data_IF_194539083671
#
_entry.id   IF_194539083671
#
_cell.length_a   1.000
_cell.length_b   1.000
_cell.length_c   1.000
_cell.angle_alpha   90.00
_cell.angle_beta   90.00
_cell.angle_gamma   90.00
#
_symmetry.space_group_name_H-M   'P 1'
#
loop_
_entity.id
_entity.type
_entity.pdbx_description
1 polymer ?
#
# COMPACT_ATOMS: atom_id res chain seq x y z
N UNK A 1 -10.96 6.43 80.74
CA UNK A 1 -9.42 7.24 80.53
C UNK A 1 -8.94 6.15 79.32
N UNK A 2 -8.82 7.10 78.08
CA UNK A 2 -8.19 6.45 77.17
C UNK A 2 -6.74 6.97 77.08
N UNK A 3 -6.10 5.68 76.35
CA UNK A 3 -4.64 5.97 76.17
C UNK A 3 -4.75 6.29 74.77
N UNK A 4 -3.99 7.39 74.52
CA UNK A 4 -3.82 7.88 73.62
C UNK A 4 -2.42 8.48 73.23
N UNK A 5 -1.29 7.24 72.65
CA UNK A 5 0.19 7.94 72.73
C UNK A 5 0.27 6.33 71.78
N UNK A 6 0.92 6.42 70.63
CA UNK A 6 2.38 7.27 69.93
C UNK A 6 1.65 7.30 68.21
N UNK A 7 1.82 8.46 67.77
CA UNK A 7 1.99 8.37 66.31
C UNK A 7 3.70 9.02 66.11
N UNK A 8 3.98 8.12 65.29
CA UNK A 8 5.38 9.18 64.79
C UNK A 8 5.48 10.07 63.85
N UNK A 9 6.16 10.93 64.49
CA UNK A 9 6.53 12.57 63.81
C UNK A 9 7.14 11.98 62.72
N UNK A 10 6.45 12.54 61.42
CA UNK A 10 7.40 12.61 59.93
C UNK A 10 8.20 14.02 59.87
N UNK A 11 9.22 14.14 60.34
CA UNK A 11 10.33 15.58 60.19
C UNK A 11 10.28 15.66 58.86
N UNK A 12 9.66 16.94 58.49
CA UNK A 12 9.74 17.57 57.31
C UNK A 12 11.03 18.36 57.11
N UNK A 13 12.02 17.85 56.36
CA UNK A 13 13.03 18.28 55.88
C UNK A 13 13.16 18.92 54.39
N UNK A 14 12.89 20.37 54.81
CA UNK A 14 12.56 21.24 53.63
C UNK A 14 14.26 21.79 53.71
N UNK A 15 14.18 21.25 52.08
CA UNK A 15 15.50 21.59 51.74
C UNK A 15 15.10 22.49 50.79
N UNK A 16 15.70 24.06 51.10
CA UNK A 16 15.79 25.22 50.16
C UNK A 16 16.97 25.11 49.08
N UNK A 17 16.76 25.15 47.85
CA UNK A 17 17.79 25.14 46.55
C UNK A 17 17.69 25.80 45.86
N UNK A 18 17.10 26.70 45.38
CA UNK A 18 16.90 27.73 44.43
C UNK A 18 17.21 28.32 43.69
N UNK A 19 18.13 27.64 42.79
CA UNK A 19 19.27 28.95 42.20
C UNK A 19 19.39 28.83 40.95
N UNK A 20 18.92 30.29 40.26
CA UNK A 20 18.11 30.44 38.65
C UNK A 20 19.59 31.23 38.29
N UNK A 21 18.70 31.00 36.60
CA UNK A 21 19.55 31.74 35.53
C UNK A 21 20.72 31.02 34.68
N UNK A 22 20.07 30.87 34.02
CA UNK A 22 19.98 30.80 32.04
C UNK A 22 19.18 30.75 30.80
N UNK A 23 18.13 30.98 30.82
CA UNK A 23 17.68 31.80 29.54
C UNK A 23 18.71 31.89 28.08
N UNK A 24 17.96 30.90 27.48
CA UNK A 24 18.27 31.31 25.79
C UNK A 24 17.31 30.49 25.22
N UNK A 25 16.35 31.30 24.57
CA UNK A 25 14.86 31.31 23.89
C UNK A 25 15.65 31.65 22.68
N UNK A 26 14.57 30.48 22.07
CA UNK A 26 14.23 30.54 20.06
C UNK A 26 13.07 29.48 19.66
N UNK A 27 12.24 30.16 19.96
CA UNK A 27 11.09 29.17 19.22
C UNK A 27 11.11 29.57 17.60
N UNK A 28 11.08 28.36 17.03
CA UNK A 28 10.72 28.64 15.26
C UNK A 28 8.98 28.37 15.42
N UNK A 29 8.19 29.21 14.98
CA UNK A 29 6.62 28.79 14.31
C UNK A 29 6.85 28.30 13.33
N UNK A 30 6.79 27.03 12.92
CA UNK A 30 6.35 26.79 11.42
C UNK A 30 4.75 26.32 11.98
N UNK A 31 4.07 26.88 10.88
CA UNK A 31 2.38 26.84 11.05
C UNK A 31 1.71 25.77 10.50
N UNK A 32 0.90 25.42 11.16
CA UNK A 32 -0.06 24.54 11.52
C UNK A 32 -0.38 23.82 9.70
N UNK A 33 -0.27 22.85 8.78
CA UNK A 33 -1.25 22.34 8.09
C UNK A 33 -1.50 21.15 8.31
N UNK A 34 -2.92 21.48 8.73
CA UNK A 34 -4.34 20.85 9.06
C UNK A 34 -4.76 20.00 7.79
N UNK A 35 -4.44 18.26 7.88
CA UNK A 35 -4.77 17.37 6.72
C UNK A 35 -5.07 16.29 7.72
N UNK A 36 -6.44 16.64 7.80
CA UNK A 36 -7.99 15.64 8.41
C UNK A 36 -7.87 14.47 7.89
N UNK A 37 -6.89 13.53 8.41
CA UNK A 37 -7.11 12.14 7.89
C UNK A 37 -8.04 11.52 8.88
N UNK A 38 -9.61 11.25 8.66
CA UNK A 38 -10.81 10.57 9.28
C UNK A 38 -10.16 9.12 10.18
N UNK A 39 -10.30 8.86 10.99
CA UNK A 39 -10.22 7.77 11.50
C UNK A 39 -11.31 6.75 11.22
N UNK A 40 -10.45 5.23 10.91
CA UNK A 40 -10.88 3.75 10.20
C UNK A 40 -11.79 3.24 11.85
N UNK A 41 -12.84 2.97 11.64
CA UNK A 41 -13.43 2.35 12.85
C UNK A 41 -12.99 0.66 12.32
N UNK A 42 -12.10 0.54 13.91
CA UNK A 42 -12.75 -0.57 14.45
C UNK A 42 -14.03 -1.29 14.09
N UNK A 43 -14.75 -2.30 13.62
CA UNK A 43 -15.62 -2.97 14.32
C UNK A 43 -15.56 -3.95 13.73
N UNK A 44 -15.82 -4.74 14.45
CA UNK A 44 -17.08 -6.74 14.22
C UNK A 44 -16.89 -7.25 12.72
N UNK A 45 -16.60 -8.18 13.07
CA UNK A 45 -17.01 -9.50 12.45
C UNK A 45 -18.37 -9.51 12.14
N UNK A 46 -19.22 -9.89 11.32
CA UNK A 46 -20.30 -10.84 11.02
C UNK A 46 -20.56 -11.01 9.30
N UNK A 47 -20.69 -12.54 8.93
CA UNK A 47 -21.09 -13.17 7.99
C UNK A 47 -22.21 -12.90 7.74
N UNK A 48 -22.55 -11.99 6.32
CA UNK A 48 -24.18 -12.50 5.58
C UNK A 48 -23.62 -12.76 4.16
N UNK A 49 -24.53 -13.64 3.77
CA UNK A 49 -24.54 -14.02 2.51
C UNK A 49 -25.57 -13.17 1.97
N UNK A 50 -25.41 -12.28 0.79
CA UNK A 50 -26.66 -11.54 0.23
C UNK A 50 -25.98 -12.12 -1.61
N UNK A 51 -27.11 -13.11 -1.84
CA UNK A 51 -26.86 -13.29 -3.37
C UNK A 51 -28.37 -12.50 -3.89
N UNK A 52 -27.66 -11.44 -4.84
CA UNK A 52 -28.97 -11.04 -5.14
C UNK A 52 -28.71 -10.55 -6.81
N UNK A 53 -28.82 -11.62 -7.08
CA UNK A 53 -28.62 -11.74 -9.01
C UNK A 53 -29.57 -10.25 -9.39
N UNK A 54 -29.33 -9.38 -9.26
CA UNK A 54 -29.99 -8.43 -9.94
C UNK A 54 -30.02 -8.86 -11.95
N UNK A 55 -30.85 -8.91 -12.56
CA UNK A 55 -31.01 -9.57 -13.66
C UNK A 55 -31.04 -8.08 -14.64
N UNK A 56 -29.57 -8.38 -15.32
CA UNK A 56 -29.24 -7.26 -16.61
C UNK A 56 -29.86 -7.54 -17.53
N UNK A 57 -30.72 -6.76 -17.85
CA UNK A 57 -31.53 -6.18 -19.10
C UNK A 57 -31.73 -4.84 -19.20
N UNK A 58 -31.22 -4.86 -20.53
CA UNK A 58 -30.98 -3.53 -21.16
C UNK A 58 -29.84 -2.80 -21.00
N UNK A 59 -29.26 -2.83 -22.35
CA UNK A 59 -27.54 -1.60 -22.29
C UNK A 59 -26.89 -1.75 -23.75
N UNK A 60 -27.66 -2.50 -24.53
CA UNK A 60 -26.75 -3.10 -25.96
C UNK A 60 -26.75 -1.30 -26.92
N UNK A 61 -26.43 -0.47 -26.06
CA UNK A 61 -26.40 0.84 -26.07
C UNK A 61 -24.51 1.76 -25.89
N UNK A 62 -24.76 1.37 -25.43
CA UNK A 62 -22.77 1.83 -24.48
C UNK A 62 -21.96 2.13 -25.42
N UNK A 63 -21.66 1.18 -26.14
CA UNK A 63 -20.27 1.19 -26.64
C UNK A 63 -20.54 1.79 -28.19
N UNK A 64 -21.35 1.76 -28.73
CA UNK A 64 -21.47 3.15 -30.16
C UNK A 64 -21.71 4.24 -29.03
N UNK A 65 -21.88 4.68 -28.19
CA UNK A 65 -21.82 5.98 -27.86
C UNK A 65 -20.37 6.32 -27.09
N UNK A 66 -19.60 5.57 -26.82
CA UNK A 66 -18.51 5.89 -26.34
C UNK A 66 -17.48 5.87 -27.52
N UNK A 67 -17.50 4.78 -28.77
CA UNK A 67 -16.89 5.29 -29.93
C UNK A 67 -17.40 6.37 -30.97
N UNK A 68 -18.75 7.13 -30.83
CA UNK A 68 -18.83 8.34 -30.84
C UNK A 68 -18.48 9.37 -30.17
N UNK A 69 -17.95 9.32 -28.74
CA UNK A 69 -17.33 9.99 -28.03
C UNK A 69 -15.91 10.47 -28.21
N UNK A 70 -15.44 9.48 -28.73
CA UNK A 70 -13.60 9.85 -29.03
C UNK A 70 -13.71 10.31 -30.24
N UNK A 71 -14.36 10.11 -31.46
CA UNK A 71 -14.42 10.75 -32.78
C UNK A 71 -15.23 12.60 -32.36
N UNK A 72 -15.69 12.32 -31.01
CA UNK A 72 -16.00 14.12 -31.53
C UNK A 72 -15.17 14.77 -30.80
N UNK A 73 -14.37 14.03 -30.09
CA UNK A 73 -13.01 14.58 -29.19
C UNK A 73 -11.86 14.87 -30.25
N UNK A 74 -11.69 14.31 -31.79
CA UNK A 74 -11.20 14.43 -32.52
C UNK A 74 -11.59 15.60 -33.29
N UNK A 75 -12.55 16.57 -32.99
CA UNK A 75 -12.98 17.67 -33.87
C UNK A 75 -12.27 19.06 -32.90
N UNK A 76 -11.64 19.91 -33.80
CA UNK A 76 -11.26 20.80 -33.26
C UNK A 76 -11.95 22.25 -32.60
N UNK A 77 -11.79 22.46 -31.47
CA UNK A 77 -12.60 23.15 -30.59
C UNK A 77 -13.47 24.94 -31.46
N UNK A 78 -12.70 25.40 -32.53
CA UNK A 78 -13.13 26.42 -33.00
C UNK A 78 -14.24 25.94 -34.41
N UNK A 79 -13.95 24.52 -34.63
CA UNK A 79 -15.15 23.72 -35.30
C UNK A 79 -16.37 23.43 -34.73
N UNK A 80 -16.34 23.03 -33.54
CA UNK A 80 -17.51 22.68 -32.39
C UNK A 80 -17.81 23.85 -32.40
N UNK A 81 -17.53 25.18 -31.51
CA UNK A 81 -18.31 26.45 -31.42
C UNK A 81 -18.83 26.77 -32.38
N UNK A 82 -18.27 26.47 -34.47
CA UNK A 82 -19.19 26.92 -35.49
C UNK A 82 -20.71 26.17 -35.48
N UNK A 83 -20.53 25.00 -35.31
CA UNK A 83 -21.24 23.84 -35.72
C UNK A 83 -22.19 23.92 -34.41
N UNK A 84 -21.96 24.18 -32.96
CA UNK A 84 -23.14 24.85 -32.24
C UNK A 84 -23.75 25.78 -32.28
N UNK A 85 -22.82 27.18 -33.20
CA UNK A 85 -23.63 28.07 -33.14
C UNK A 85 -24.68 28.03 -34.73
N UNK A 86 -24.63 27.17 -35.39
CA UNK A 86 -25.16 26.56 -36.52
C UNK A 86 -26.51 25.82 -36.26
N UNK A 87 -26.86 25.56 -34.85
CA UNK A 87 -27.70 25.08 -34.32
C UNK A 87 -28.07 23.00 -34.43
N UNK A 88 -27.00 23.13 -34.87
CA UNK A 88 -26.45 21.40 -34.39
C UNK A 88 -26.08 20.68 -33.11
N UNK A 89 -27.11 20.35 -32.57
CA UNK A 89 -27.57 19.69 -31.35
C UNK A 89 -27.77 17.86 -31.65
N UNK A 90 -26.22 17.10 -30.97
CA UNK A 90 -26.58 16.11 -31.13
C UNK A 90 -24.77 15.38 -31.68
N UNK A 91 -24.06 14.62 -30.61
CA UNK A 91 -22.78 13.73 -31.18
C UNK A 91 -22.79 13.45 -33.10
N UNK A 92 -23.68 12.91 -33.05
CA UNK A 92 -23.60 11.94 -34.98
C UNK A 92 -23.72 13.24 -35.58
N UNK A 93 -24.31 14.33 -35.33
CA UNK A 93 -24.96 15.02 -36.20
C UNK A 93 -23.43 15.86 -36.18
N UNK A 94 -23.03 16.74 -35.20
CA UNK A 94 -21.52 17.03 -34.66
C UNK A 94 -20.87 16.40 -35.91
N UNK A 95 -20.60 15.01 -36.15
CA UNK A 95 -19.60 14.27 -36.59
C UNK A 95 -19.92 14.37 -38.22
N UNK A 96 -21.07 14.04 -38.59
CA UNK A 96 -21.79 13.95 -39.55
C UNK A 96 -21.25 15.62 -40.55
N UNK A 97 -21.81 16.49 -39.74
CA UNK A 97 -21.25 17.99 -40.16
C UNK A 97 -19.96 18.18 -40.08
N UNK A 98 -19.26 17.98 -39.31
CA UNK A 98 -17.88 18.05 -39.50
C UNK A 98 -17.11 17.40 -40.97
N UNK A 99 -17.64 15.91 -40.78
CA UNK A 99 -17.31 15.49 -42.11
C UNK A 99 -17.55 15.65 -43.52
N UNK A 100 -18.93 16.56 -43.47
CA UNK A 100 -19.23 17.31 -44.68
C UNK A 100 -18.17 18.67 -44.91
N UNK A 101 -18.12 19.42 -44.00
CA UNK A 101 -17.43 20.09 -43.83
C UNK A 101 -15.54 19.92 -44.21
N UNK A 102 -14.97 18.42 -44.22
CA UNK A 102 -13.70 18.55 -44.39
C UNK A 102 -14.00 17.43 -45.90
N UNK A 103 -14.48 17.34 -46.14
CA UNK A 103 -15.44 16.73 -47.44
C UNK A 103 -15.31 17.81 -48.99
N UNK A 104 -15.51 19.08 -48.38
CA UNK A 104 -16.01 19.85 -48.35
C UNK A 104 -14.13 21.24 -48.84
N UNK A 105 -13.56 20.53 -47.90
CA UNK A 105 -12.36 21.27 -47.66
C UNK A 105 -11.42 20.15 -48.67
N UNK A 106 -11.64 18.92 -48.71
CA UNK A 106 -10.42 18.20 -49.40
C UNK A 106 -10.83 18.85 -50.96
N UNK A 107 -12.17 18.80 -51.61
CA UNK A 107 -12.83 19.29 -52.72
C UNK A 107 -12.16 20.65 -53.12
N UNK A 108 -11.63 21.84 -52.37
CA UNK A 108 -11.05 22.97 -52.55
C UNK A 108 -9.35 22.95 -52.50
N UNK A 109 -8.96 21.70 -51.89
CA UNK A 109 -7.73 21.10 -51.77
C UNK A 109 -6.71 20.95 -53.21
N UNK A 110 -8.01 20.75 -54.15
CA UNK A 110 -7.44 20.35 -55.28
C UNK A 110 -6.71 20.76 -55.94
N UNK A 111 -5.54 20.95 -56.61
CA UNK A 111 -4.61 21.12 -57.19
C UNK A 111 -5.30 22.21 -58.65
N UNK A 112 -5.57 23.16 -59.07
CA UNK A 112 -5.83 24.05 -60.10
C UNK A 112 -5.38 23.27 -61.87
N UNK A 113 -4.26 22.67 -61.86
CA UNK A 113 -3.81 22.11 -62.41
C UNK A 113 -2.87 20.94 -62.14
N UNK A 114 -3.00 19.39 -63.44
CA UNK A 114 -1.61 18.50 -62.85
C UNK A 114 -0.64 19.23 -62.52
N UNK A 115 -0.08 20.17 -63.25
CA UNK A 115 1.07 20.80 -63.10
C UNK A 115 1.56 22.29 -61.98
N UNK A 116 0.69 22.25 -61.16
CA UNK A 116 0.78 23.20 -59.93
C UNK A 116 0.63 22.75 -58.52
N UNK A 117 1.31 23.21 -57.34
CA UNK A 117 1.40 23.17 -56.41
C UNK A 117 0.26 23.11 -55.88
N UNK A 118 -0.20 22.20 -54.55
CA UNK A 118 -0.83 21.97 -53.92
C UNK A 118 -1.34 22.78 -52.82
N UNK A 119 -2.42 24.03 -52.70
CA UNK A 119 -2.16 24.86 -51.19
C UNK A 119 -2.60 23.98 -50.16
N UNK A 120 -2.21 23.87 -49.39
CA UNK A 120 -2.97 23.76 -48.02
C UNK A 120 -2.51 24.80 -46.92
N UNK A 121 -3.47 24.56 -45.67
CA UNK A 121 -3.97 25.27 -44.73
C UNK A 121 -2.48 25.20 -43.55
N UNK A 122 -2.28 26.23 -43.04
CA UNK A 122 -0.64 26.66 -42.21
C UNK A 122 -1.32 25.37 -40.68
N UNK A 123 -2.78 26.10 -40.70
CA UNK A 123 -3.62 25.66 -39.62
C UNK A 123 -3.63 23.75 -39.06
N UNK A 124 -3.35 23.19 -40.39
CA UNK A 124 -3.59 21.56 -40.26
C UNK A 124 -2.33 21.43 -39.83
N UNK A 125 -2.41 20.05 -38.82
CA UNK A 125 -0.95 19.86 -37.79
C UNK A 125 -0.32 18.41 -38.86
N UNK A 126 0.83 18.31 -38.67
CA UNK A 126 1.84 17.57 -39.49
C UNK A 126 1.16 16.49 -38.64
N UNK A 127 1.84 15.07 -39.44
CA UNK A 127 1.04 13.72 -38.69
C UNK A 127 2.94 14.03 -38.69
N UNK A 128 2.88 12.62 -37.38
CA UNK A 128 4.02 12.44 -36.57
C UNK A 128 4.19 10.85 -37.48
N UNK A 129 4.98 10.49 -37.72
CA UNK A 129 5.47 9.20 -38.61
C UNK A 129 5.94 8.30 -38.02
N UNK A 130 6.24 8.15 -36.54
CA UNK A 130 6.97 7.36 -35.60
C UNK A 130 5.86 7.11 -34.48
N UNK A 131 5.92 5.69 -34.00
CA UNK A 131 5.32 5.41 -32.89
C UNK A 131 6.18 5.35 -32.11
N UNK A 132 6.68 6.51 -31.22
CA UNK A 132 7.21 6.64 -30.18
C UNK A 132 6.42 5.34 -29.25
N UNK A 133 7.94 4.67 -29.09
CA UNK A 133 7.56 3.37 -28.09
C UNK A 133 7.90 4.19 -26.74
N UNK A 134 6.64 3.83 -26.25
CA UNK A 134 5.89 4.02 -24.74
C UNK A 134 7.63 2.99 -24.40
N UNK A 135 8.30 2.89 -23.87
CA UNK A 135 9.29 2.38 -23.35
C UNK A 135 8.40 2.10 -21.64
N UNK A 136 8.37 0.78 -21.32
CA UNK A 136 8.40 0.97 -19.68
C UNK A 136 9.25 1.48 -19.30
N UNK A 137 9.11 2.65 -18.04
CA UNK A 137 10.39 3.45 -17.76
C UNK A 137 10.53 2.45 -16.32
N UNK A 138 11.74 2.41 -16.80
CA UNK A 138 12.65 1.94 -15.95
C UNK A 138 12.25 1.96 -14.82
N UNK A 139 11.96 1.39 -13.48
CA UNK A 139 12.06 1.32 -12.01
C UNK A 139 13.50 1.02 -11.33
N UNK A 140 14.38 1.46 -11.19
CA UNK A 140 15.31 1.65 -10.21
C UNK A 140 15.09 0.59 -8.89
N UNK A 141 14.94 -0.29 -8.71
CA UNK A 141 14.79 -1.13 -7.45
C UNK A 141 15.79 -1.91 -6.90
N UNK A 142 16.07 -1.89 -6.44
CA UNK A 142 17.02 -3.03 -5.03
C UNK A 142 16.87 -4.45 -5.51
N UNK A 143 17.96 -4.78 -6.44
CA UNK A 143 17.91 -6.02 -6.95
C UNK A 143 17.40 -7.24 -5.83
N UNK A 144 17.74 -6.88 -4.31
CA UNK A 144 17.45 -7.95 -3.60
C UNK A 144 16.04 -7.70 -2.90
N UNK A 145 15.11 -6.95 -3.94
CA UNK A 145 13.75 -6.92 -3.38
C UNK A 145 13.20 -6.88 -5.25
N UNK A 146 14.00 -7.36 -6.15
CA UNK A 146 13.07 -7.32 -7.60
C UNK A 146 12.67 -8.68 -7.24
N UNK A 147 11.87 -9.17 -7.65
CA UNK A 147 10.34 -10.10 -8.34
C UNK A 147 11.39 -11.45 -9.01
N UNK A 148 12.55 -10.62 -9.25
CA UNK A 148 13.08 -11.63 -10.51
C UNK A 148 14.69 -12.20 -9.19
N UNK A 149 14.66 -12.18 -8.01
CA UNK A 149 15.76 -12.12 -6.96
C UNK A 149 15.23 -13.83 -6.31
N UNK A 150 14.79 -14.52 -6.90
CA UNK A 150 14.51 -15.95 -6.44
C UNK A 150 13.19 -16.45 -5.55
N UNK A 151 12.54 -17.28 -5.30
CA UNK A 151 11.93 -17.49 -4.56
C UNK A 151 12.51 -17.64 -3.01
N UNK A 152 11.56 -17.53 -1.67
CA UNK A 152 11.97 -17.47 -0.49
C UNK A 152 12.18 -19.57 -0.05
N UNK A 153 12.70 -19.16 0.48
CA UNK A 153 12.56 -20.77 0.95
C UNK A 153 12.94 -20.61 2.40
N UNK A 154 11.76 -21.07 3.42
CA UNK A 154 11.74 -20.77 4.97
C UNK A 154 12.71 -21.51 5.60
N UNK A 155 12.53 -22.89 5.02
CA UNK A 155 13.85 -24.08 5.94
C UNK A 155 15.31 -23.90 6.12
N UNK A 156 15.80 -23.13 5.02
CA UNK A 156 17.11 -22.93 4.96
C UNK A 156 17.10 -21.43 5.15
N UNK A 157 16.46 -20.31 5.52
CA UNK A 157 16.41 -18.99 6.10
C UNK A 157 16.42 -19.54 7.81
N UNK A 158 15.62 -20.28 8.16
CA UNK A 158 15.36 -20.82 9.72
C UNK A 158 16.52 -21.63 10.19
N UNK A 159 16.96 -22.36 9.73
CA UNK A 159 18.24 -23.12 9.70
C UNK A 159 19.78 -21.98 9.47
N UNK A 160 19.77 -20.59 8.50
CA UNK A 160 20.73 -19.90 8.81
C UNK A 160 20.90 -18.92 10.15
N UNK A 161 19.80 -18.77 10.45
CA UNK A 161 19.18 -17.11 11.45
C UNK A 161 18.88 -18.38 13.31
N UNK A 162 19.03 -19.89 12.97
CA UNK A 162 18.91 -20.82 14.26
C UNK A 162 19.06 -19.54 15.19
N UNK A 163 20.83 -19.54 15.19
CA UNK A 163 21.89 -18.89 16.17
C UNK A 163 20.90 -17.68 17.04
N UNK A 164 20.00 -17.13 16.14
CA UNK A 164 19.42 -15.74 16.70
C UNK A 164 18.56 -16.17 18.61
N UNK A 165 17.76 -17.42 17.96
CA UNK A 165 16.96 -17.90 18.77
C UNK A 165 17.74 -18.61 20.07
N UNK A 166 18.83 -19.95 19.52
CA UNK A 166 19.70 -20.31 20.13
C UNK A 166 20.27 -19.91 21.18
N UNK A 167 20.61 -18.54 21.13
CA UNK A 167 22.31 -18.26 21.70
C UNK A 167 22.15 -16.44 21.84
N UNK A 168 21.82 -15.71 20.70
CA UNK A 168 21.52 -14.64 21.00
C UNK A 168 20.99 -13.84 21.89
N UNK A 169 19.81 -14.04 21.48
CA UNK A 169 18.27 -13.88 22.22
C UNK A 169 18.17 -14.31 23.72
N UNK A 170 18.75 -15.36 24.10
CA UNK A 170 18.89 -15.97 25.44
C UNK A 170 19.62 -15.50 26.28
N UNK A 171 20.81 -14.60 25.24
CA UNK A 171 22.33 -13.58 26.29
C UNK A 171 21.87 -12.85 26.45
N UNK A 172 20.99 -12.40 25.40
CA UNK A 172 19.96 -10.63 25.35
C UNK A 172 19.32 -10.53 26.35
N UNK A 173 18.38 -11.93 27.10
CA UNK A 173 17.86 -11.26 28.26
C UNK A 173 18.44 -11.51 29.06
N UNK A 174 19.17 -12.56 29.32
CA UNK A 174 20.33 -12.58 30.72
C UNK A 174 20.93 -11.29 31.00
N UNK A 175 20.98 -10.45 30.01
CA UNK A 175 21.85 -9.13 29.73
C UNK A 175 20.73 -8.31 30.91
N UNK A 176 19.82 -7.97 29.93
CA UNK A 176 18.69 -6.91 30.11
C UNK A 176 18.01 -7.58 31.65
N UNK A 177 18.21 -8.48 31.68
CA UNK A 177 17.92 -8.72 33.83
C UNK A 177 18.91 -8.22 34.40
N UNK A 178 19.87 -8.21 34.12
CA UNK A 178 21.25 -7.66 34.44
C UNK A 178 21.15 -6.10 34.42
N UNK A 179 20.96 -5.83 33.18
CA UNK A 179 20.81 -4.22 33.38
C UNK A 179 19.91 -3.39 34.28
N UNK A 180 18.75 -4.16 34.07
CA UNK A 180 17.46 -3.67 35.05
C UNK A 180 18.13 -3.61 36.45
N UNK A 181 18.18 -4.26 37.27
CA UNK A 181 19.08 -4.39 38.27
C UNK A 181 19.80 -3.32 38.78
N UNK A 182 20.63 -3.11 37.47
CA UNK A 182 21.83 -2.12 37.83
C UNK A 182 21.00 -0.96 37.53
N UNK A 183 20.38 -0.55 36.84
CA UNK A 183 19.56 0.91 36.78
C UNK A 183 19.12 1.38 37.60
N UNK A 184 18.96 2.71 37.95
CA UNK A 184 18.11 3.09 38.97
C UNK A 184 17.07 4.31 39.02
N UNK A 185 17.72 4.83 37.31
CA UNK A 185 16.33 5.66 37.27
C UNK A 185 15.21 4.89 36.60
N UNK A 186 13.95 5.21 36.72
CA UNK A 186 12.87 4.74 36.17
C UNK A 186 12.34 4.75 35.15
N UNK A 187 12.45 5.84 34.13
CA UNK A 187 12.85 5.68 32.61
C UNK A 187 12.96 4.69 31.93
N UNK A 188 14.66 4.70 32.27
CA UNK A 188 15.45 3.53 31.52
C UNK A 188 15.16 2.26 32.05
N UNK A 189 14.59 1.88 33.55
CA UNK A 189 14.36 0.77 33.51
C UNK A 189 12.63 0.07 32.51
N UNK A 190 11.93 1.34 32.37
CA UNK A 190 10.56 0.83 31.72
C UNK A 190 11.04 0.62 30.03
N UNK A 191 12.13 0.86 30.23
CA UNK A 191 12.72 0.47 28.71
C UNK A 191 13.78 -0.82 28.46
N UNK A 192 14.05 -0.93 29.36
CA UNK A 192 14.63 -1.87 29.58
C UNK A 192 13.90 -3.42 29.79
N UNK A 193 12.70 -2.87 30.69
CA UNK A 193 11.68 -3.92 31.02
C UNK A 193 10.69 -4.21 29.58
N UNK A 194 10.63 -3.20 28.94
CA UNK A 194 10.16 -2.99 27.69
C UNK A 194 10.88 -4.14 26.28
N UNK A 195 12.56 -3.55 26.30
CA UNK A 195 13.13 -4.37 25.11
C UNK A 195 13.14 -6.31 25.97
N UNK A 196 12.96 -6.45 27.63
CA UNK A 196 12.95 -7.91 28.00
C UNK A 196 11.60 -8.51 27.38
N UNK A 197 10.55 -7.80 27.81
CA UNK A 197 9.39 -8.35 27.39
C UNK A 197 9.38 -8.50 25.78
N UNK A 198 10.11 -7.43 24.78
CA UNK A 198 9.96 -7.89 23.24
C UNK A 198 11.20 -9.53 23.32
N UNK A 199 11.77 -9.39 23.80
CA UNK A 199 12.56 -10.95 23.62
C UNK A 199 12.17 -11.96 24.28
N UNK A 200 11.44 -12.07 25.19
CA UNK A 200 10.77 -13.38 25.85
C UNK A 200 9.32 -13.59 24.51
N UNK A 201 8.64 -12.82 24.18
CA UNK A 201 7.91 -12.48 23.57
C UNK A 201 8.35 -13.43 21.48
N UNK A 202 9.69 -12.87 21.15
CA UNK A 202 10.18 -13.76 20.37
C UNK A 202 10.99 -15.15 20.34
N UNK A 203 11.39 -15.22 21.34
CA UNK A 203 11.28 -16.79 22.14
C UNK A 203 10.40 -17.48 22.38
N UNK A 204 9.25 -17.13 22.65
CA UNK A 204 7.64 -17.62 22.67
C UNK A 204 7.26 -17.78 21.73
N UNK A 205 7.19 -16.69 20.66
CA UNK A 205 6.48 -17.31 19.43
C UNK A 205 7.20 -18.34 18.15
N UNK A 206 8.90 -18.17 18.75
CA UNK A 206 9.52 -19.45 18.17
C UNK A 206 9.11 -21.10 18.90
N UNK A 207 9.25 -21.06 20.07
CA UNK A 207 8.80 -21.88 20.33
C UNK A 207 7.71 -22.33 20.10
N UNK A 208 6.65 -21.66 20.39
CA UNK A 208 5.32 -22.07 19.38
C UNK A 208 5.30 -22.40 18.13
N UNK A 209 5.78 -21.57 17.67
CA UNK A 209 5.99 -22.21 16.08
C UNK A 209 6.96 -23.81 15.59
N UNK A 210 8.35 -23.91 16.82
CA UNK A 210 8.78 -25.02 16.09
C UNK A 210 7.74 -26.51 16.79
N UNK A 211 7.64 -25.78 17.97
CA UNK A 211 6.05 -26.96 18.85
C UNK A 211 5.31 -27.07 17.60
N UNK A 212 4.43 -26.41 16.81
CA UNK A 212 3.15 -26.69 15.80
C UNK A 212 3.88 -27.29 14.62
N UNK A 213 5.50 -26.83 14.31
CA UNK A 213 6.15 -27.69 12.93
C UNK A 213 6.37 -29.17 13.73
N UNK A 214 6.91 -29.49 14.65
CA UNK A 214 7.32 -30.77 15.34
C UNK A 214 5.16 -31.45 15.34
N UNK A 215 4.74 -30.87 15.77
CA UNK A 215 3.26 -31.43 16.36
C UNK A 215 2.69 -31.88 14.58
N UNK A 216 2.38 -31.07 13.92
CA UNK A 216 2.02 -30.99 12.16
C UNK A 216 2.91 -32.18 11.54
N UNK A 217 4.23 -32.19 11.77
CA UNK A 217 5.25 -33.25 11.58
C UNK A 217 4.66 -34.57 12.16
N UNK A 218 4.09 -34.84 13.46
CA UNK A 218 3.75 -36.69 13.95
C UNK A 218 2.90 -36.70 13.58
N UNK A 219 1.30 -35.51 13.27
CA UNK A 219 0.43 -35.83 12.71
C UNK A 219 0.40 -36.59 11.19
N UNK A 220 1.53 -36.02 10.49
CA UNK A 220 1.01 -36.35 9.05
C UNK A 220 2.14 -38.05 9.12
N UNK A 221 3.08 -37.84 9.75
CA UNK A 221 3.91 -39.71 9.60
C UNK A 221 2.66 -40.55 10.03
N UNK A 222 1.75 -40.23 11.28
CA UNK A 222 0.91 -41.00 12.04
C UNK A 222 -0.28 -41.54 10.91
N UNK A 223 0.02 -40.91 9.77
CA UNK A 223 -1.60 -40.60 8.70
C UNK A 223 -0.73 -41.52 7.91
N UNK A 224 0.39 -41.38 7.27
CA UNK A 224 1.49 -41.72 6.01
C UNK A 224 1.43 -43.49 6.30
N UNK A 225 2.01 -43.81 7.62
CA UNK A 225 1.23 -45.09 8.51
C UNK A 225 0.54 -45.94 8.83
N UNK A 226 -0.67 -45.40 8.62
CA UNK A 226 -2.31 -46.03 8.76
C UNK A 226 -2.05 -46.58 6.53
N UNK A 227 -1.73 -45.52 6.02
CA UNK A 227 -2.26 -46.04 5.11
C UNK A 227 -1.04 -47.06 4.13
N UNK A 228 0.12 -47.08 4.66
CA UNK A 228 1.19 -48.36 4.77
C UNK A 228 0.76 -49.62 4.98
N UNK A 229 0.07 -49.63 6.35
CA UNK A 229 -0.53 -50.88 6.77
C UNK A 229 -1.76 -51.17 6.30
N UNK A 230 -2.48 -50.21 5.72
CA UNK A 230 -3.28 -50.97 4.80
C UNK A 230 -3.20 -51.46 3.38
N UNK A 231 -1.67 -51.15 3.15
CA UNK A 231 -1.55 -51.68 1.49
C UNK A 231 -1.06 -53.24 1.86
N UNK A 232 -0.82 -53.14 2.77
CA UNK A 232 0.00 -54.71 3.20
C UNK A 232 -0.98 -55.97 3.50
N UNK A 233 -2.82 -55.65 4.03
CA UNK A 233 -3.12 -56.77 4.53
C UNK A 233 -4.56 -56.96 3.33
N UNK A 234 -3.63 -56.37 1.82
CA UNK A 234 -4.78 -56.89 1.12
C UNK A 234 -3.95 -57.59 -0.65
N UNK A 235 -2.71 -58.24 0.15
CA UNK A 235 -1.92 -59.63 -0.64
C UNK A 235 -1.48 -60.46 0.06
N UNK A 236 -2.83 -61.37 0.61
CA UNK A 236 -2.78 -62.62 1.15
C UNK A 236 -4.39 -63.21 0.78
#
# INVERSE_FOLDING_TARGET
MRNMRDAPMWDDKADAGRSDLSSDDEPDEVPAFESRKRPRTAGSESDIESVDAYESSSGSSDSEEEALADKVADIPLGRRTELAASGSQGRAALLAKARAARAAEAKRAKRASKHAPAEQSSKKPVPVLRDTMQTTKFKGKDPRFESLSGSFKEDRFRSFYSFLYDEQLPQERRELKAAIKKTKSATKKAQLQADLTRAEQALRTEESRRWKKQFYGDLKVGRDCGQECCFMICDA
#
